data_IF_731707751280
#
_entry.id   IF_731707751280
#
_cell.length_a   1.000
_cell.length_b   1.000
_cell.length_c   1.000
_cell.angle_alpha   90.00
_cell.angle_beta   90.00
_cell.angle_gamma   90.00
#
_symmetry.space_group_name_H-M   'P 1'
#
loop_
_entity.id
_entity.type
_entity.pdbx_description
1 polymer ?
#
# COMPACT_ATOMS: atom_id res chain seq x y z
N UNK A 1 -11.77 18.53 8.09
CA UNK A 1 -9.63 17.94 8.01
C UNK A 1 -10.02 16.39 8.97
N UNK A 2 -8.94 15.89 8.36
CA UNK A 2 -9.29 14.58 8.66
C UNK A 2 -8.05 14.15 9.98
N UNK A 3 -8.26 14.28 11.29
CA UNK A 3 -7.43 14.77 12.40
C UNK A 3 -6.63 13.26 12.77
N UNK A 4 -6.92 11.88 11.90
CA UNK A 4 -6.00 11.42 11.67
C UNK A 4 -4.44 11.26 11.06
N UNK A 5 -5.05 11.82 9.92
CA UNK A 5 -3.93 12.06 8.65
C UNK A 5 -2.85 12.59 9.28
N UNK A 6 -3.02 14.01 10.41
CA UNK A 6 -2.03 15.04 11.17
C UNK A 6 -0.95 14.20 12.12
N UNK A 7 -1.58 13.11 13.00
CA UNK A 7 -1.68 12.94 13.70
C UNK A 7 -0.56 11.21 12.82
N UNK A 8 -1.19 10.73 12.72
CA UNK A 8 -0.40 9.67 12.10
C UNK A 8 1.27 10.36 10.96
N UNK A 9 1.07 11.27 10.73
CA UNK A 9 2.42 11.81 10.05
C UNK A 9 3.32 12.29 10.98
N UNK A 10 2.37 13.06 12.33
CA UNK A 10 3.41 13.22 13.90
C UNK A 10 4.21 11.91 14.54
N UNK A 11 3.23 11.25 14.55
CA UNK A 11 3.55 9.63 14.72
C UNK A 11 4.88 9.16 13.93
N UNK A 12 4.80 8.98 12.50
CA UNK A 12 5.83 8.66 11.18
C UNK A 12 7.46 9.42 12.18
N UNK A 13 7.14 10.63 12.32
CA UNK A 13 7.94 11.61 12.46
C UNK A 13 8.85 11.29 13.67
N UNK A 14 8.26 11.11 14.81
CA UNK A 14 8.86 10.76 15.93
C UNK A 14 9.32 9.38 16.45
N UNK A 15 8.59 7.95 15.57
CA UNK A 15 9.45 6.79 15.19
C UNK A 15 10.97 6.98 14.46
N UNK A 16 10.79 7.54 13.59
CA UNK A 16 12.19 7.38 12.47
C UNK A 16 13.21 8.83 13.56
N UNK A 17 12.27 9.31 14.46
CA UNK A 17 13.65 10.31 15.13
C UNK A 17 14.24 8.95 16.85
N UNK A 18 13.79 8.24 16.89
CA UNK A 18 13.71 7.49 18.09
C UNK A 18 14.11 6.14 17.44
N UNK A 19 13.63 5.29 16.52
CA UNK A 19 13.85 4.22 16.40
C UNK A 19 15.15 3.82 15.42
N UNK A 20 15.52 5.30 14.57
CA UNK A 20 16.24 4.76 13.56
C UNK A 20 17.95 5.48 13.45
N UNK A 21 18.75 4.86 12.86
CA UNK A 21 20.19 5.70 12.49
C UNK A 21 19.76 6.56 11.32
N UNK A 22 20.91 7.27 10.99
CA UNK A 22 20.81 8.19 10.12
C UNK A 22 20.51 8.35 8.72
N UNK A 23 20.84 6.69 8.40
CA UNK A 23 20.51 6.05 6.92
C UNK A 23 19.12 5.73 6.88
N UNK A 24 19.00 4.49 8.27
CA UNK A 24 17.53 4.29 8.24
C UNK A 24 16.73 5.35 8.22
N UNK A 25 16.64 6.58 8.87
CA UNK A 25 16.16 7.53 8.76
C UNK A 25 15.80 8.21 7.65
N UNK A 26 16.91 8.60 6.23
CA UNK A 26 16.80 8.85 5.03
C UNK A 26 15.94 8.21 4.53
N UNK A 27 15.87 6.91 4.18
CA UNK A 27 15.40 6.07 3.24
C UNK A 27 14.06 6.07 4.01
N UNK A 28 13.65 5.71 4.96
CA UNK A 28 12.38 5.73 5.86
C UNK A 28 11.52 7.21 5.45
N UNK A 29 12.24 8.43 5.10
CA UNK A 29 11.58 9.71 4.73
C UNK A 29 11.20 9.67 3.25
N UNK A 30 11.93 9.06 2.81
CA UNK A 30 11.49 8.82 1.12
C UNK A 30 10.48 8.10 1.14
N UNK A 31 10.42 7.14 1.87
CA UNK A 31 8.90 6.44 1.87
C UNK A 31 7.73 7.25 1.83
N UNK A 32 7.81 8.15 3.03
CA UNK A 32 6.26 8.69 3.50
C UNK A 32 6.39 10.18 2.56
N UNK A 33 7.30 10.20 1.89
CA UNK A 33 7.99 11.95 1.27
C UNK A 33 6.82 12.45 0.56
N UNK A 34 6.09 11.43 -0.62
CA UNK A 34 4.63 11.35 -1.62
C UNK A 34 3.96 12.16 -0.53
N UNK A 35 3.02 10.90 0.41
CA UNK A 35 2.30 11.40 1.24
C UNK A 35 2.45 12.57 2.37
N UNK A 36 3.32 13.00 2.68
CA UNK A 36 3.71 14.45 3.40
C UNK A 36 3.59 15.47 2.41
N UNK A 37 4.12 15.31 1.29
CA UNK A 37 4.04 15.98 0.21
C UNK A 37 2.47 16.77 0.23
N UNK A 38 1.85 15.55 -0.67
CA UNK A 38 0.38 16.01 -0.79
C UNK A 38 -0.50 16.41 0.36
N UNK A 39 0.01 16.03 1.77
CA UNK A 39 -0.83 16.57 2.94
C UNK A 39 -0.74 17.90 2.66
N UNK A 40 0.49 18.21 2.73
CA UNK A 40 1.09 19.80 2.81
C UNK A 40 0.27 20.47 1.85
N UNK A 41 0.20 19.91 0.39
CA UNK A 41 -0.52 20.52 -0.83
C UNK A 41 -1.88 21.13 -0.44
N UNK A 42 -2.45 19.45 0.14
CA UNK A 42 -4.27 20.03 0.28
C UNK A 42 -4.49 20.77 1.50
N UNK A 43 -3.16 21.14 2.36
CA UNK A 43 -3.69 22.09 3.47
C UNK A 43 -2.73 23.64 3.22
N UNK A 44 -2.75 23.98 2.23
CA UNK A 44 -2.38 25.30 2.09
C UNK A 44 -3.04 25.66 0.69
N UNK A 45 -3.36 26.98 0.75
CA UNK A 45 -3.91 27.85 -0.32
C UNK A 45 -2.90 27.36 -1.64
N UNK A 46 -3.76 27.18 -2.63
CA UNK A 46 -2.78 26.92 -3.89
C UNK A 46 -3.96 26.18 -4.96
N UNK A 47 -3.36 26.11 -5.92
CA UNK A 47 -3.96 25.41 -7.39
C UNK A 47 -4.82 24.02 -7.08
N UNK A 48 -3.07 23.29 -6.39
CA UNK A 48 -4.08 21.71 -6.11
C UNK A 48 -4.71 21.67 -5.36
N UNK A 49 -5.14 22.48 -3.88
CA UNK A 49 -6.47 22.44 -2.79
C UNK A 49 -7.44 22.93 -3.42
N UNK A 50 -7.63 23.72 -4.90
CA UNK A 50 -8.86 23.82 -5.37
C UNK A 50 -9.16 23.35 -6.37
N UNK A 51 -8.22 22.46 -7.03
CA UNK A 51 -8.65 21.70 -7.85
C UNK A 51 -9.18 20.08 -7.22
N UNK A 52 -8.24 19.92 -5.66
CA UNK A 52 -9.09 18.55 -4.96
C UNK A 52 -10.56 19.41 -4.53
N UNK A 53 -11.02 20.38 -4.06
CA UNK A 53 -12.00 20.95 -3.65
C UNK A 53 -13.05 20.70 -4.74
N UNK A 54 -12.64 21.01 -5.87
CA UNK A 54 -13.58 20.92 -7.20
C UNK A 54 -14.00 19.53 -7.20
N UNK A 55 -13.40 18.46 -7.07
CA UNK A 55 -13.97 17.30 -7.29
C UNK A 55 -14.70 16.96 -5.97
N UNK A 56 -14.34 17.29 -5.01
CA UNK A 56 -14.21 16.29 -3.36
C UNK A 56 -15.72 15.71 -3.51
N UNK A 57 -16.95 16.59 -4.10
CA UNK A 57 -18.37 16.39 -3.75
C UNK A 57 -19.14 15.00 -4.18
N UNK A 58 -18.10 14.72 -5.34
CA UNK A 58 -18.25 13.68 -5.98
C UNK A 58 -17.91 12.23 -5.39
N UNK A 59 -16.66 12.26 -5.31
CA UNK A 59 -15.92 12.23 -4.83
C UNK A 59 -16.21 11.09 -3.68
N UNK A 60 -16.38 11.73 -2.61
CA UNK A 60 -17.17 11.59 -1.40
C UNK A 60 -18.38 11.09 -1.48
N UNK A 61 -18.93 11.16 -1.91
CA UNK A 61 -20.27 10.20 -2.51
C UNK A 61 -20.05 8.75 -3.14
N UNK A 62 -19.23 8.86 -3.85
CA UNK A 62 -18.29 7.46 -4.38
C UNK A 62 -17.63 6.74 -3.27
N UNK A 63 -16.93 7.30 -2.49
CA UNK A 63 -16.15 6.55 -1.53
C UNK A 63 -16.47 5.44 -1.24
N UNK A 64 -17.39 5.25 -0.74
CA UNK A 64 -17.81 3.47 -0.62
C UNK A 64 -17.76 2.49 -1.86
N UNK A 65 -18.26 3.03 -2.88
CA UNK A 65 -17.72 2.26 -4.75
C UNK A 65 -16.50 1.89 -4.50
N UNK A 66 -15.40 3.01 -3.96
CA UNK A 66 -14.37 3.00 -4.19
C UNK A 66 -13.24 1.97 -3.56
N UNK A 67 -14.31 1.91 -2.25
CA UNK A 67 -13.65 0.73 -0.84
C UNK A 67 -13.33 -0.14 -1.19
N UNK A 68 -14.13 -0.83 -2.33
CA UNK A 68 -13.52 -2.39 -2.67
C UNK A 68 -12.37 -2.35 -3.50
N UNK A 69 -12.31 -1.66 -4.31
CA UNK A 69 -10.71 -1.48 -4.92
C UNK A 69 -9.73 -1.86 -4.01
N UNK A 70 -9.64 -1.45 -3.02
CA UNK A 70 -8.39 -1.51 -2.34
C UNK A 70 -7.99 -3.18 -1.51
N UNK A 71 -9.26 -3.99 -1.20
CA UNK A 71 -9.22 -5.51 -0.80
C UNK A 71 -8.08 -5.66 -1.03
N UNK A 72 -7.73 -6.36 -2.22
CA UNK A 72 -6.77 -7.26 -2.99
C UNK A 72 -5.39 -6.80 -2.88
N UNK A 73 -5.13 -5.43 -2.53
CA UNK A 73 -3.71 -4.65 -2.54
C UNK A 73 -3.25 -5.20 -0.98
N UNK A 74 -4.97 -4.60 0.20
CA UNK A 74 -4.58 -4.87 1.32
C UNK A 74 -4.20 -6.28 1.59
N UNK A 75 -4.93 -6.92 1.33
CA UNK A 75 -4.52 -8.67 1.25
C UNK A 75 -3.12 -9.08 0.46
N UNK A 76 -2.28 -9.15 -0.31
CA UNK A 76 -1.23 -8.94 -0.73
C UNK A 76 -0.09 -8.37 -0.05
N UNK A 77 0.03 -7.52 0.65
CA UNK A 77 0.60 -6.41 1.71
C UNK A 77 1.07 -7.19 3.14
N UNK A 78 -0.25 -7.57 3.21
CA UNK A 78 -0.41 -8.51 4.55
C UNK A 78 0.25 -9.74 4.54
N UNK A 79 -0.15 -10.35 3.24
CA UNK A 79 0.61 -11.89 2.83
C UNK A 79 2.00 -11.54 2.90
N UNK A 80 2.33 -10.59 2.13
CA UNK A 80 4.07 -10.28 2.16
C UNK A 80 4.92 -9.74 3.48
N UNK A 81 3.44 -9.20 4.57
CA UNK A 81 4.65 -8.88 5.95
C UNK A 81 4.24 -10.15 6.64
N UNK A 82 3.55 -11.02 6.48
CA UNK A 82 3.85 -12.44 7.44
C UNK A 82 5.25 -13.39 6.68
N UNK A 83 4.99 -13.31 5.41
CA UNK A 83 6.07 -14.13 4.93
C UNK A 83 7.34 -13.26 5.49
N UNK A 84 7.51 -12.09 5.26
CA UNK A 84 8.90 -11.28 5.79
C UNK A 84 8.85 -11.68 7.29
N UNK A 85 7.97 -11.51 8.05
CA UNK A 85 8.37 -11.91 9.49
C UNK A 85 8.61 -13.27 10.07
N UNK A 86 8.06 -14.53 9.30
CA UNK A 86 8.19 -15.70 9.23
C UNK A 86 9.64 -16.32 8.70
N UNK A 87 10.50 -15.54 7.27
CA UNK A 87 11.45 -15.46 7.25
C UNK A 87 12.95 -14.73 7.82
N UNK A 88 12.17 -13.82 8.88
CA UNK A 88 12.94 -13.51 9.81
C UNK A 88 13.48 -14.67 11.22
N UNK A 89 12.28 -15.07 11.28
CA UNK A 89 12.44 -16.07 12.59
C UNK A 89 13.03 -17.17 12.08
N UNK A 90 13.25 -17.37 10.76
CA UNK A 90 13.80 -18.40 10.42
C UNK A 90 15.32 -18.80 10.28
N UNK A 91 15.41 -17.19 10.05
CA UNK A 91 16.95 -16.65 10.08
C UNK A 91 17.71 -16.30 11.46
N UNK A 92 16.35 -16.49 12.35
CA UNK A 92 16.89 -15.82 13.72
C UNK A 92 17.74 -17.31 14.57
N UNK A 93 16.55 -18.49 13.61
CA UNK A 93 16.46 -19.66 14.85
C UNK A 93 17.66 -20.46 13.55
N UNK A 94 18.02 -20.46 12.72
CA UNK A 94 19.16 -20.99 11.81
C UNK A 94 20.54 -19.90 12.88
N UNK A 95 20.33 -18.77 12.36
CA UNK A 95 21.33 -17.93 13.42
C UNK A 95 21.72 -18.76 14.98
N UNK A 96 20.90 -18.92 15.39
CA UNK A 96 20.65 -19.35 17.11
C UNK A 96 21.32 -20.78 16.60
N UNK A 97 20.86 -21.73 16.04
CA UNK A 97 21.38 -23.26 16.04
C UNK A 97 22.55 -22.75 15.61
N UNK A 98 23.11 -22.14 14.39
CA UNK A 98 24.57 -22.09 13.92
C UNK A 98 25.78 -21.87 15.31
N UNK A 99 25.12 -20.65 16.24
CA UNK A 99 26.04 -20.46 17.43
C UNK A 99 26.21 -21.48 18.34
N UNK A 100 25.68 -22.32 18.72
CA UNK A 100 25.83 -23.95 19.36
C UNK A 100 26.18 -24.50 18.65
N UNK A 101 26.68 -24.26 17.07
CA UNK A 101 27.25 -25.70 16.29
C UNK A 101 29.24 -25.47 16.24
N UNK A 102 28.59 -23.62 16.39
CA UNK A 102 30.51 -23.20 15.41
C UNK A 102 31.65 -23.38 16.92
N UNK A 103 31.20 -24.59 18.03
CA UNK A 103 32.30 -24.95 18.61
C UNK A 103 33.15 -26.22 18.64
N UNK A 104 32.56 -26.71 17.14
CA UNK A 104 33.48 -28.26 16.99
C UNK A 104 34.16 -28.38 15.13
N UNK A 105 34.21 -27.71 14.54
CA UNK A 105 34.89 -27.96 13.30
C UNK A 105 35.73 -26.46 12.66
N UNK A 106 36.92 -26.88 12.58
CA UNK A 106 38.05 -25.83 12.07
C UNK A 106 38.77 -26.46 10.92
N UNK A 107 38.11 -26.62 9.86
CA UNK A 107 39.05 -26.48 8.40
C UNK A 107 38.35 -26.51 7.08
N UNK A 108 38.92 -25.73 6.78
CA UNK A 108 38.33 -24.84 5.01
C UNK A 108 39.26 -25.81 3.54
N UNK A 109 38.83 -25.95 3.22
CA UNK A 109 38.63 -26.12 1.78
C UNK A 109 37.98 -25.34 0.75
N UNK A 110 37.93 -24.76 -0.08
CA UNK A 110 37.39 -23.31 -0.87
C UNK A 110 37.58 -23.86 -2.41
N UNK A 111 36.49 -24.62 -2.61
CA UNK A 111 36.48 -25.25 -3.90
C UNK A 111 35.42 -24.35 -5.35
N UNK A 112 35.71 -24.33 -6.50
CA UNK A 112 34.98 -23.41 -7.22
C UNK A 112 33.55 -23.64 -7.72
N UNK A 113 33.12 -25.12 -7.14
CA UNK A 113 31.92 -25.58 -6.72
C UNK A 113 30.72 -24.38 -6.02
N UNK A 114 31.76 -23.79 -5.25
CA UNK A 114 30.96 -23.26 -4.10
C UNK A 114 29.99 -21.88 -4.62
N UNK A 115 30.85 -21.20 -5.77
CA UNK A 115 29.74 -19.87 -6.30
C UNK A 115 28.88 -20.16 -7.01
N UNK A 116 28.63 -21.78 -8.56
CA UNK A 116 27.44 -21.93 -8.53
C UNK A 116 26.29 -22.02 -7.21
N UNK A 117 26.72 -23.13 -6.49
CA UNK A 117 25.96 -23.62 -5.41
C UNK A 117 25.24 -21.91 -4.23
N UNK A 118 26.40 -20.92 -4.10
CA UNK A 118 26.32 -19.64 -3.89
C UNK A 118 25.22 -19.15 -4.65
N UNK A 119 24.72 -19.20 -5.90
CA UNK A 119 24.28 -18.45 -6.73
C UNK A 119 22.73 -18.95 -6.99
N UNK A 120 22.66 -20.19 -6.98
CA UNK A 120 21.66 -21.30 -6.72
C UNK A 120 20.95 -21.18 -5.45
N UNK A 121 21.22 -20.77 -4.71
CA UNK A 121 20.96 -20.45 -2.92
C UNK A 121 20.36 -19.14 -2.90
N UNK A 122 21.17 -17.77 -3.15
CA UNK A 122 20.42 -17.15 -3.01
C UNK A 122 19.21 -16.67 -4.11
N UNK A 123 19.25 -17.47 -5.53
CA UNK A 123 18.44 -17.17 -6.13
C UNK A 123 17.10 -17.91 -5.57
N UNK A 124 17.62 -18.96 -5.14
CA UNK A 124 15.97 -19.57 -4.33
C UNK A 124 15.72 -18.86 -3.19
N UNK A 125 16.45 -18.17 -2.39
CA UNK A 125 16.20 -16.86 -1.85
C UNK A 125 15.46 -15.64 -1.98
N UNK A 126 15.49 -15.60 -3.03
CA UNK A 126 15.49 -13.64 -3.74
C UNK A 126 13.72 -14.41 -4.66
N UNK A 127 13.66 -15.57 -4.95
CA UNK A 127 12.69 -15.55 -6.03
C UNK A 127 11.18 -15.55 -5.18
N UNK A 128 10.98 -16.12 -3.50
CA UNK A 128 9.46 -16.06 -3.00
C UNK A 128 9.53 -14.27 -2.99
N UNK A 129 10.95 -13.33 -2.35
CA UNK A 129 10.75 -11.83 -2.20
C UNK A 129 10.41 -11.14 -3.30
N UNK A 130 10.80 -11.55 -4.60
CA UNK A 130 10.60 -11.11 -5.99
C UNK A 130 9.29 -11.62 -6.17
N UNK A 131 8.53 -13.08 -5.88
CA UNK A 131 7.06 -13.30 -6.06
C UNK A 131 6.18 -12.20 -5.67
N UNK A 132 6.23 -12.28 -4.36
CA UNK A 132 5.79 -11.15 -3.54
C UNK A 132 5.56 -10.04 -3.74
N UNK A 133 7.01 -9.63 -4.18
CA UNK A 133 7.12 -7.82 -4.95
C UNK A 133 6.08 -8.01 -6.15
N UNK A 134 6.29 -8.68 -6.92
CA UNK A 134 4.83 -9.14 -7.73
C UNK A 134 3.35 -9.11 -7.82
N UNK A 135 3.11 -9.69 -6.55
CA UNK A 135 1.68 -9.69 -6.43
C UNK A 135 1.57 -8.40 -5.36
N UNK A 136 2.00 -7.60 -4.88
CA UNK A 136 1.56 -6.25 -4.45
C UNK A 136 2.16 -5.27 -5.52
N UNK A 137 2.35 -5.54 -6.43
CA UNK A 137 2.59 -4.25 -7.50
C UNK A 137 1.75 -4.51 -8.42
N UNK A 138 1.49 -5.65 -9.00
CA UNK A 138 -0.10 -5.89 -9.70
C UNK A 138 -1.21 -5.67 -9.09
N UNK A 139 -1.39 -6.04 -7.38
CA UNK A 139 -2.59 -5.82 -6.46
C UNK A 139 -2.75 -4.43 -6.66
N UNK A 140 -1.39 -3.34 -6.59
CA UNK A 140 -1.48 -1.67 -6.83
C UNK A 140 -1.99 -1.35 -7.83
N UNK A 141 -1.47 -1.91 -8.67
CA UNK A 141 -1.63 -1.29 -10.65
C UNK A 141 -3.54 -1.54 -10.74
N UNK A 142 -4.05 -2.37 -10.42
CA UNK A 142 -5.31 -3.12 -10.38
C UNK A 142 -6.27 -2.11 -9.14
N UNK A 143 -5.73 -2.16 -8.07
CA UNK A 143 -6.54 -0.78 -7.16
C UNK A 143 -6.52 0.50 -7.76
N UNK A 144 -5.47 1.07 -8.43
CA UNK A 144 -5.32 2.21 -9.58
C UNK A 144 -6.39 2.45 -10.34
N UNK A 145 -6.85 1.23 -11.00
CA UNK A 145 -7.59 0.83 -12.40
C UNK A 145 -8.57 1.05 -12.09
N UNK A 146 -8.91 0.02 -11.13
CA UNK A 146 -10.42 0.22 -10.65
C UNK A 146 -11.01 1.50 -9.61
N UNK A 147 -10.34 2.14 -9.11
CA UNK A 147 -11.06 3.05 -8.71
C UNK A 147 -10.67 4.34 -9.17
N UNK A 148 -9.97 4.55 -10.40
CA UNK A 148 -9.69 5.39 -11.71
C UNK A 148 -11.42 5.08 -12.77
N UNK A 149 -11.24 4.18 -12.86
CA UNK A 149 -12.54 3.60 -13.51
C UNK A 149 -13.89 4.20 -12.37
N UNK A 150 -13.78 3.71 -11.19
CA UNK A 150 -14.93 4.06 -10.83
C UNK A 150 -15.16 5.52 -10.53
N UNK A 151 -14.18 6.19 -10.62
CA UNK A 151 -14.75 7.81 -10.38
C UNK A 151 -14.68 8.31 -11.57
N UNK A 152 -14.14 7.45 -12.90
CA UNK A 152 -14.60 8.22 -14.05
C UNK A 152 -15.86 8.17 -14.68
N UNK A 153 -16.73 6.67 -14.35
CA UNK A 153 -17.90 6.43 -14.31
C UNK A 153 -18.81 7.64 -13.39
N UNK A 154 -18.79 7.44 -12.57
CA UNK A 154 -19.82 8.67 -11.55
C UNK A 154 -18.65 9.77 -11.25
N UNK A 155 -18.08 10.32 -11.88
CA UNK A 155 -17.76 11.92 -11.08
C UNK A 155 -16.91 12.37 -12.19
N UNK A 156 -17.03 11.72 -13.52
CA UNK A 156 -16.42 12.04 -15.19
C UNK A 156 -15.07 11.96 -15.43
N UNK A 157 -14.05 12.48 -16.46
CA UNK A 157 -13.00 12.23 -17.00
C UNK A 157 -11.77 13.11 -16.03
N UNK A 158 -12.18 14.32 -15.48
CA UNK A 158 -10.90 15.21 -14.86
C UNK A 158 -11.04 14.88 -13.31
N UNK A 159 -12.28 14.59 -12.72
CA UNK A 159 -11.82 13.84 -11.42
C UNK A 159 -11.18 12.54 -11.63
N UNK A 160 -11.32 11.49 -12.46
CA UNK A 160 -10.58 10.52 -12.23
C UNK A 160 -9.06 10.81 -12.51
N UNK A 161 -8.81 11.27 -13.74
CA UNK A 161 -7.32 12.13 -13.79
C UNK A 161 -6.91 12.51 -12.88
N UNK A 162 -7.44 13.26 -11.74
CA UNK A 162 -7.20 13.70 -10.73
C UNK A 162 -6.86 12.79 -9.49
N UNK A 163 -8.17 11.79 -9.46
CA UNK A 163 -8.06 10.39 -8.81
C UNK A 163 -6.56 9.93 -8.57
N UNK A 164 -6.30 9.52 -9.88
CA UNK A 164 -5.17 8.79 -10.41
C UNK A 164 -3.46 9.04 -9.71
N UNK A 165 -3.69 10.67 -9.99
CA UNK A 165 -2.28 11.22 -9.72
C UNK A 165 -2.39 11.49 -8.05
N UNK A 166 -3.38 11.72 -7.44
CA UNK A 166 -3.70 11.29 -5.76
C UNK A 166 -3.23 10.37 -5.27
N UNK A 167 -4.01 9.00 -5.74
CA UNK A 167 -3.55 7.80 -5.58
C UNK A 167 -1.96 7.47 -5.55
N UNK A 168 -1.25 7.62 -6.67
CA UNK A 168 -0.27 7.45 -7.10
C UNK A 168 0.92 8.59 -6.28
N UNK A 169 0.68 9.51 -5.71
CA UNK A 169 1.37 10.46 -4.69
C UNK A 169 1.05 10.11 -3.31
N UNK A 170 -0.13 9.65 -3.16
CA UNK A 170 -0.07 8.64 -1.64
C UNK A 170 1.01 7.91 -1.37
N UNK A 171 0.71 6.66 -2.20
CA UNK A 171 1.36 5.54 -3.01
C UNK A 171 3.00 5.82 -2.44
N UNK A 172 3.17 4.61 -1.53
CA UNK A 172 4.83 4.54 -0.90
C UNK A 172 5.72 5.06 -2.24
N UNK A 173 6.88 5.80 -1.97
CA UNK A 173 7.88 5.52 -3.21
C UNK A 173 8.38 4.60 -3.83
N UNK A 174 8.54 3.24 -2.06
CA UNK A 174 8.95 2.29 -2.63
C UNK A 174 8.30 1.31 -3.47
N UNK A 175 6.83 1.45 -3.34
CA UNK A 175 5.26 1.24 -4.52
C UNK A 175 6.50 1.18 -5.80
N UNK A 176 6.68 2.60 -5.79
CA UNK A 176 6.65 3.20 -7.48
C UNK A 176 8.27 3.01 -8.51
N UNK A 177 8.79 3.04 -6.98
CA UNK A 177 10.78 2.65 -7.32
C UNK A 177 10.61 1.02 -7.46
N UNK A 178 10.10 0.46 -6.70
CA UNK A 178 9.82 -1.36 -7.10
C UNK A 178 9.27 -1.78 -8.01
N UNK A 179 7.71 -1.08 -8.75
CA UNK A 179 7.21 -1.51 -9.43
C UNK A 179 6.86 -1.01 -10.95
N UNK A 180 8.23 -0.61 -10.83
CA UNK A 180 8.35 -0.04 -12.44
C UNK A 180 8.61 -0.58 -13.20
N UNK A 181 9.06 -2.18 -12.77
CA UNK A 181 9.60 -2.99 -13.79
C UNK A 181 8.75 -3.66 -14.56
N UNK A 182 7.52 -4.02 -13.72
CA UNK A 182 6.07 -4.60 -13.89
C UNK A 182 5.44 -4.36 -14.86
N UNK A 183 5.16 -5.11 -15.89
CA UNK A 183 4.45 -4.63 -17.15
C UNK A 183 2.81 -5.02 -16.90
N UNK A 184 1.91 -4.61 -17.68
CA UNK A 184 0.58 -5.24 -17.49
C UNK A 184 0.26 -6.89 -17.82
N UNK A 185 1.70 -7.35 -18.56
CA UNK A 185 1.47 -8.62 -18.96
C UNK A 185 1.88 -9.42 -17.92
N UNK A 186 3.16 -8.75 -17.25
CA UNK A 186 3.45 -9.62 -15.75
C UNK A 186 2.54 -10.17 -15.11
N UNK A 187 1.18 -8.90 -14.79
CA UNK A 187 -0.03 -8.99 -13.79
C UNK A 187 -1.15 -9.89 -14.50
N UNK A 188 -1.32 -9.82 -15.69
CA UNK A 188 -2.08 -10.97 -16.37
C UNK A 188 -1.47 -12.20 -16.07
N UNK A 189 -0.28 -12.52 -16.24
CA UNK A 189 0.18 -14.25 -15.88
C UNK A 189 -0.44 -14.58 -14.50
N UNK A 190 -0.47 -13.56 -13.23
CA UNK A 190 -0.83 -14.03 -12.08
C UNK A 190 -2.31 -13.32 -11.89
N UNK A 191 -3.05 -13.65 -13.04
CA UNK A 191 -4.47 -13.44 -12.48
C UNK A 191 -5.12 -12.05 -11.99
N UNK A 192 -4.14 -11.12 -12.32
CA UNK A 192 -4.90 -10.12 -12.25
C UNK A 192 -5.10 -9.00 -13.60
N UNK A 193 -6.28 -8.63 -13.46
CA UNK A 193 -7.00 -7.82 -14.63
C UNK A 193 -6.41 -6.50 -14.69
N UNK A 194 -5.62 -5.88 -15.64
CA UNK A 194 -5.24 -4.34 -15.71
C UNK A 194 -6.03 -4.19 -16.75
N UNK A 195 -6.78 -4.38 -17.87
CA UNK A 195 -7.55 -3.61 -18.90
C UNK A 195 -9.32 -3.98 -18.34
N UNK A 196 -9.98 -2.65 -18.50
CA UNK A 196 -11.03 -1.64 -18.33
C UNK A 196 -11.99 -2.72 -17.92
N UNK A 197 -12.60 -2.76 -16.99
CA UNK A 197 -13.43 -3.40 -16.28
C UNK A 197 -14.99 -3.24 -17.80
N UNK A 198 -15.22 -3.70 -18.71
CA UNK A 198 -16.33 -4.34 -18.90
C UNK A 198 -17.20 -4.58 -18.23
N UNK A 199 -18.19 -3.57 -17.88
CA UNK A 199 -19.84 -4.02 -16.41
C UNK A 199 -20.57 -4.99 -16.95
N UNK A 200 -19.71 -6.15 -17.44
CA UNK A 200 -21.08 -7.29 -17.14
C UNK A 200 -20.45 -8.56 -16.67
N UNK A 201 -21.05 -8.91 -15.72
CA UNK A 201 -21.19 -10.51 -15.04
C UNK A 201 -20.48 -10.40 -13.38
N UNK A 202 -19.77 -9.55 -12.33
CA UNK A 202 -19.65 -9.60 -11.29
C UNK A 202 -21.55 -9.41 -10.33
N UNK A 203 -22.46 -9.86 -10.19
CA UNK A 203 -23.32 -9.98 -9.64
C UNK A 203 -22.72 -10.57 -8.03
N UNK A 204 -22.20 -9.47 -7.35
CA UNK A 204 -22.01 -9.74 -5.61
C UNK A 204 -22.76 -9.27 -4.88
N UNK A 205 -23.91 -9.52 -4.19
CA UNK A 205 -24.77 -9.10 -3.72
C UNK A 205 -24.26 -7.64 -2.63
N UNK A 206 -24.58 -6.90 -3.31
CA UNK A 206 -24.11 -5.57 -2.40
C UNK A 206 -25.34 -5.16 -1.73
N UNK A 207 -24.94 -5.81 -0.42
CA UNK A 207 -25.77 -4.91 0.98
C UNK A 207 -25.53 -4.00 1.26
N UNK A 208 -25.94 -2.81 1.13
CA UNK A 208 -25.62 -1.73 1.19
C UNK A 208 -26.43 -1.52 2.84
N UNK A 209 -26.03 -2.38 4.06
CA UNK A 209 -26.22 -2.30 5.30
C UNK A 209 -25.39 -2.99 5.57
N UNK A 210 -24.75 -2.69 6.81
CA UNK A 210 -23.84 -3.02 7.71
C UNK A 210 -22.12 -3.02 7.48
N UNK A 211 -21.52 -1.63 7.16
CA UNK A 211 -20.90 -1.32 8.64
C UNK A 211 -20.88 0.17 8.67
N UNK A 212 -21.75 1.16 9.33
CA UNK A 212 -20.89 2.10 9.54
C UNK A 212 -21.41 1.29 11.16
N UNK A 213 -20.71 1.33 12.00
CA UNK A 213 -20.93 1.05 13.53
C UNK A 213 -21.93 1.65 13.98
N UNK A 214 -22.78 0.87 14.74
CA UNK A 214 -24.28 1.51 15.20
C UNK A 214 -24.28 2.91 16.14
N UNK A 215 -22.83 2.68 16.34
CA UNK A 215 -22.65 4.40 17.52
C UNK A 215 -22.20 5.50 16.51
N UNK A 216 -21.77 5.58 15.15
CA UNK A 216 -21.36 6.17 14.12
C UNK A 216 -22.92 6.80 13.85
N UNK A 217 -23.83 6.17 13.83
CA UNK A 217 -25.18 6.58 13.14
C UNK A 217 -25.39 7.78 14.41
N UNK A 218 -25.78 6.84 15.54
CA UNK A 218 -26.59 7.40 16.68
C UNK A 218 -25.57 9.13 17.18
N UNK A 219 -24.02 8.62 16.67
CA UNK A 219 -23.69 10.21 16.62
C UNK A 219 -23.59 11.28 15.73
N UNK A 220 -23.64 10.99 14.64
CA UNK A 220 -24.03 11.70 13.11
C UNK A 220 -25.57 12.35 13.46
N UNK A 221 -26.54 11.84 14.25
CA UNK A 221 -27.58 11.89 14.31
C UNK A 221 -27.95 12.75 15.33
N UNK A 222 -27.23 12.91 16.42
CA UNK A 222 -26.99 13.57 17.95
C UNK A 222 -26.13 14.81 17.33
N UNK A 223 -25.45 14.95 16.79
CA UNK A 223 -24.25 16.03 16.12
C UNK A 223 -25.63 16.88 15.76
N UNK A 224 -26.07 16.63 14.43
CA UNK A 224 -27.30 17.09 13.41
C UNK A 224 -28.22 17.63 14.24
N UNK A 225 -29.13 16.65 15.17
CA UNK A 225 -29.96 17.60 16.00
C UNK A 225 -29.40 18.90 16.67
N UNK A 226 -27.81 18.58 17.59
CA UNK A 226 -27.66 19.44 18.12
C UNK A 226 -27.03 20.83 17.14
N UNK A 227 -26.97 20.90 15.94
CA UNK A 227 -26.50 22.23 15.19
C UNK A 227 -28.09 22.49 14.74
N UNK A 228 -28.94 21.78 14.35
CA UNK A 228 -30.34 22.12 13.81
C UNK A 228 -31.30 22.95 14.92
N UNK A 229 -30.67 22.55 16.13
CA UNK A 229 -31.82 22.91 17.55
C UNK A 229 -31.04 24.12 17.93
N UNK A 230 -30.19 25.14 17.54
CA UNK A 230 -29.80 26.23 17.73
C UNK A 230 -29.67 27.61 17.29
#
# INVERSE_FOLDING_TARGET
MDLDLEKSLTCIHGYSRLCMNLQQRKHFRKLFHGTASMANDLCRNGTYQEEFLSHAPCMQRVAGDTEVCFSRYSAAMTEIQAATNKQQELEEAAQRNRYHHHHHHHHHHRNKTDAETAYKYQKAKREPADDGLKSVCCSFQEYLNCYTQTIRRSCGEDAALFSRRFLDQMASSMIKMHCMDFSAEDCRQKGFHIEGFHTEGLSYPYNASQKLSSSIRALLVVVTLALFNR
#
